data_IF_832803662007
#
_entry.id   IF_832803662007
#
_cell.length_a   1.000
_cell.length_b   1.000
_cell.length_c   1.000
_cell.angle_alpha   90.00
_cell.angle_beta   90.00
_cell.angle_gamma   90.00
#
_symmetry.space_group_name_H-M   'P 1'
#
loop_
_entity.id
_entity.type
_entity.pdbx_description
1 polymer ?
#
# COMPACT_ATOMS: atom_id res chain seq x y z
N UNK A 1 36.48 -0.66 2.23
CA UNK A 1 35.25 -1.62 2.00
C UNK A 1 33.83 -0.64 2.10
N UNK A 2 33.11 -0.39 0.28
CA UNK A 2 32.38 0.62 0.58
C UNK A 2 31.48 -0.06 0.64
N UNK A 3 30.35 -0.12 1.26
CA UNK A 3 28.75 -0.89 1.38
C UNK A 3 28.33 -0.32 0.03
N UNK A 4 28.09 -0.85 -1.01
CA UNK A 4 27.09 -0.56 -1.94
C UNK A 4 25.43 -1.01 -2.20
N UNK A 5 25.20 -1.10 -0.97
CA UNK A 5 23.72 -1.45 -0.46
C UNK A 5 23.10 -0.52 0.24
N UNK A 6 21.69 -0.28 -0.39
CA UNK A 6 21.06 0.79 1.34
C UNK A 6 20.27 -0.76 1.95
N UNK A 7 19.89 -0.37 2.95
CA UNK A 7 18.40 -0.59 3.38
C UNK A 7 17.50 -0.49 3.15
N UNK A 8 16.59 -1.54 2.18
CA UNK A 8 15.37 -1.41 1.93
C UNK A 8 14.14 -1.18 2.86
N UNK A 9 13.43 -0.25 2.70
CA UNK A 9 12.52 0.81 3.55
C UNK A 9 11.33 0.13 3.45
N UNK A 10 10.56 -0.93 2.98
CA UNK A 10 9.89 -1.74 2.52
C UNK A 10 10.22 -3.09 3.73
N UNK A 11 9.29 -3.41 4.46
CA UNK A 11 9.41 -4.87 4.78
C UNK A 11 9.33 -6.16 4.53
N UNK A 12 8.22 -6.01 3.20
CA UNK A 12 7.65 -7.01 2.18
C UNK A 12 7.18 -6.26 0.87
N UNK A 13 7.67 -7.29 -0.15
CA UNK A 13 7.26 -7.14 -1.51
C UNK A 13 5.96 -6.56 -1.65
N UNK A 14 5.90 -5.66 -2.73
CA UNK A 14 4.30 -5.21 -2.78
C UNK A 14 3.90 -5.91 -4.57
N UNK A 15 2.86 -6.92 -4.37
CA UNK A 15 1.96 -7.38 -5.52
C UNK A 15 0.84 -7.05 -5.80
N UNK A 16 1.27 -6.61 -7.20
CA UNK A 16 -0.24 -5.73 -7.88
C UNK A 16 -1.13 -7.03 -8.09
N UNK A 17 -2.37 -7.45 -7.42
CA UNK A 17 -2.90 -8.29 -7.61
C UNK A 17 -5.05 -7.34 -7.03
N UNK A 18 -5.29 -7.97 -7.67
CA UNK A 18 -7.02 -7.63 -7.78
C UNK A 18 -8.04 -8.70 -7.32
N UNK A 19 -8.10 -8.20 -5.92
CA UNK A 19 -8.97 -8.89 -5.28
C UNK A 19 -10.15 -8.32 -4.73
N UNK A 20 -11.33 -8.86 -4.80
CA UNK A 20 -12.81 -7.91 -4.42
C UNK A 20 -12.63 -7.87 -2.97
N UNK A 21 -12.95 -6.69 -2.23
CA UNK A 21 -13.32 -6.83 -1.17
C UNK A 21 -14.28 -5.78 -0.75
N UNK A 22 -15.11 -6.08 0.68
CA UNK A 22 -15.91 -4.94 0.92
C UNK A 22 -14.97 -4.40 2.39
N UNK A 23 -15.02 -3.31 2.66
CA UNK A 23 -14.86 -2.37 3.39
C UNK A 23 -15.93 -1.65 4.34
N UNK A 24 -16.06 -2.26 5.62
CA UNK A 24 -17.04 -1.81 6.60
C UNK A 24 -16.25 -0.86 7.11
N UNK A 25 -17.04 0.55 7.70
CA UNK A 25 -16.40 1.48 7.76
C UNK A 25 -17.57 2.23 9.01
N UNK A 26 -17.06 2.47 10.28
CA UNK A 26 -17.70 3.17 10.95
C UNK A 26 -17.83 4.67 10.54
N UNK A 27 -19.89 5.21 10.64
CA UNK A 27 -20.24 7.04 10.10
C UNK A 27 -20.33 7.56 11.94
N UNK A 28 -19.54 9.27 11.34
CA UNK A 28 -19.80 9.87 12.75
C UNK A 28 -21.26 9.53 13.35
N UNK A 29 -22.25 9.04 12.55
CA UNK A 29 -23.41 9.17 13.32
C UNK A 29 -23.94 7.93 13.46
N UNK A 30 -22.66 6.69 13.90
CA UNK A 30 -22.88 5.52 14.91
C UNK A 30 -23.02 4.49 13.96
N UNK A 31 -23.69 4.94 12.30
CA UNK A 31 -24.19 3.89 11.39
C UNK A 31 -22.93 2.55 10.63
N UNK A 32 -22.64 1.94 10.42
CA UNK A 32 -21.87 1.00 9.69
C UNK A 32 -22.39 0.67 8.51
N UNK A 33 -21.55 1.37 7.41
CA UNK A 33 -21.79 1.37 5.87
C UNK A 33 -20.67 0.72 5.10
N UNK A 34 -20.89 -0.61 4.54
CA UNK A 34 -20.05 -1.67 4.02
C UNK A 34 -19.79 -0.83 2.40
N UNK A 35 -18.73 -0.78 1.90
CA UNK A 35 -18.21 -0.36 0.99
C UNK A 35 -17.98 -1.30 -0.40
N UNK A 36 -18.04 -1.01 -1.69
CA UNK A 36 -16.84 -2.12 -2.20
C UNK A 36 -15.73 -1.50 -2.76
N UNK A 37 -14.87 -2.20 -2.84
CA UNK A 37 -13.42 -2.39 -2.88
C UNK A 37 -12.48 -3.26 -3.46
N UNK A 38 -11.81 -2.95 -4.53
CA UNK A 38 -11.20 -3.75 -5.09
C UNK A 38 -9.06 -3.47 -4.64
N UNK A 39 -8.33 -4.64 -4.41
CA UNK A 39 -6.64 -4.30 -4.48
C UNK A 39 -6.58 -3.72 -5.46
N UNK A 40 -5.63 -3.21 -5.84
CA UNK A 40 -4.29 -2.95 -6.26
C UNK A 40 -3.34 -3.74 -6.27
N UNK A 41 -2.52 -3.09 -5.00
CA UNK A 41 -1.52 -3.45 -4.98
C UNK A 41 -1.73 -4.47 -2.98
N UNK A 42 -0.87 -5.36 -3.11
CA UNK A 42 -1.17 -5.71 -1.34
C UNK A 42 0.09 -6.29 -1.29
N UNK A 43 0.37 -6.20 -0.02
CA UNK A 43 1.73 -6.57 0.69
C UNK A 43 1.61 -7.42 2.15
N UNK A 44 2.32 -7.74 3.11
CA UNK A 44 1.92 -8.64 4.11
C UNK A 44 1.33 -7.53 5.61
N UNK A 45 1.85 -6.61 5.30
CA UNK A 45 1.34 -5.22 6.28
C UNK A 45 -0.16 -4.84 6.22
N UNK A 46 -0.50 -4.91 4.96
CA UNK A 46 -1.99 -4.19 4.16
C UNK A 46 -1.82 -3.77 3.03
N UNK A 47 -2.97 -2.84 2.31
CA UNK A 47 -2.90 -3.14 1.01
C UNK A 47 -3.01 -1.73 0.11
N UNK A 48 -3.28 -1.59 -0.95
CA UNK A 48 -3.77 0.03 -1.76
C UNK A 48 -5.06 -1.17 -2.33
N UNK A 49 -6.12 -0.25 -2.00
CA UNK A 49 -7.43 -0.29 -2.93
C UNK A 49 -7.94 0.68 -3.71
N UNK A 50 -8.94 0.80 -4.21
CA UNK A 50 -9.71 1.30 -5.55
C UNK A 50 -10.80 1.14 -5.32
N UNK A 51 -11.55 2.54 -5.03
CA UNK A 51 -12.66 2.64 -4.40
C UNK A 51 -13.26 3.91 -4.89
N UNK A 52 -14.88 3.98 -5.07
CA UNK A 52 -15.08 5.23 -5.74
C UNK A 52 -15.54 6.26 -4.46
N UNK A 53 -16.18 5.63 -3.20
CA UNK A 53 -16.61 5.80 -2.12
C UNK A 53 -15.16 6.68 -1.09
N UNK A 54 -15.53 8.21 -0.82
CA UNK A 54 -14.10 8.01 0.00
C UNK A 54 -14.15 8.07 1.18
N UNK A 55 -13.00 7.73 1.81
CA UNK A 55 -12.89 7.33 3.53
C UNK A 55 -11.63 8.50 3.80
N UNK A 56 -11.93 8.27 5.04
CA UNK A 56 -10.82 9.61 6.13
C UNK A 56 -9.57 8.84 6.12
N UNK A 57 -8.47 9.54 6.46
CA UNK A 57 -7.01 9.28 6.80
C UNK A 57 -7.37 9.18 8.46
N UNK A 58 -6.25 7.96 8.60
CA UNK A 58 -6.42 7.63 9.99
C UNK A 58 -7.66 6.85 10.32
N UNK A 59 -8.72 6.90 9.59
CA UNK A 59 -10.32 6.03 10.18
C UNK A 59 -10.09 4.35 10.15
N UNK A 60 -10.34 3.67 11.45
CA UNK A 60 -10.48 2.39 11.53
C UNK A 60 -11.18 1.68 10.80
N UNK A 61 -11.07 0.81 9.94
CA UNK A 61 -11.90 0.43 8.83
C UNK A 61 -11.52 -1.71 9.14
N UNK A 62 -13.05 -2.22 8.69
CA UNK A 62 -12.48 -3.24 8.67
C UNK A 62 -12.82 -4.21 7.42
N UNK A 63 -11.71 -4.68 6.56
CA UNK A 63 -11.91 -5.09 5.11
C UNK A 63 -11.76 -6.49 5.31
N UNK A 64 -13.13 -7.22 4.23
CA UNK A 64 -13.77 -8.34 4.14
C UNK A 64 -13.28 -8.63 2.65
N UNK A 65 -12.45 -9.98 3.28
CA UNK A 65 -12.16 -10.64 1.69
C UNK A 65 -13.28 -11.63 1.29
N UNK A 66 -13.79 -11.34 -0.30
CA UNK A 66 -15.13 -11.54 -0.62
C UNK A 66 -14.77 -13.07 -0.89
N UNK A 67 -13.91 -13.69 -1.48
CA UNK A 67 -13.29 -15.26 -1.39
C UNK A 67 -13.43 -16.19 -0.56
N UNK A 68 -12.93 -15.71 0.47
CA UNK A 68 -12.58 -16.17 1.92
C UNK A 68 -13.68 -15.80 3.28
N UNK A 69 -14.38 -14.87 2.93
CA UNK A 69 -15.33 -14.17 4.11
C UNK A 69 -14.37 -14.05 5.29
N UNK A 70 -13.19 -13.84 4.85
CA UNK A 70 -11.83 -13.54 6.15
C UNK A 70 -12.14 -12.10 6.38
N UNK A 71 -11.76 -11.62 7.27
CA UNK A 71 -12.16 -9.85 8.02
C UNK A 71 -10.81 -9.77 9.16
N UNK A 72 -10.43 -9.03 8.81
CA UNK A 72 -9.39 -7.86 9.54
C UNK A 72 -9.52 -6.67 9.57
N UNK A 73 -9.00 -6.02 10.52
CA UNK A 73 -8.90 -4.32 11.34
C UNK A 73 -8.11 -3.47 10.43
N UNK A 74 -8.59 -2.43 9.68
CA UNK A 74 -7.49 -2.10 9.04
C UNK A 74 -7.69 -0.82 9.90
N UNK A 75 -6.33 0.27 9.31
CA UNK A 75 -6.32 1.92 9.58
C UNK A 75 -5.91 2.30 8.07
N UNK A 76 -7.17 3.45 7.61
CA UNK A 76 -6.35 4.10 6.65
C UNK A 76 -5.50 4.85 6.91
N UNK A 77 -4.11 4.79 5.88
CA UNK A 77 -2.68 5.63 5.92
C UNK A 77 -2.20 6.43 5.40
N UNK A 78 -3.39 5.99 3.85
CA UNK A 78 -3.10 7.17 2.56
C UNK A 78 -4.34 7.13 1.58
N UNK A 79 -4.51 8.75 1.16
CA UNK A 79 -5.35 8.64 0.40
C UNK A 79 -4.79 9.51 -0.65
N UNK A 80 -4.95 8.70 -1.88
CA UNK A 80 -4.76 9.37 -3.42
C UNK A 80 -5.64 9.49 -4.31
N UNK A 81 -6.15 10.68 -5.12
CA UNK A 81 -7.12 10.37 -6.47
C UNK A 81 -6.45 10.66 -7.22
N UNK A 82 -6.52 9.98 -8.62
CA UNK A 82 -5.82 9.80 -9.98
C UNK A 82 -6.82 9.87 -10.74
N UNK A 83 -7.14 10.64 -11.90
CA UNK A 83 -8.36 10.74 -12.63
C UNK A 83 -9.64 10.81 -12.23
N UNK A 84 -10.38 9.37 -12.47
CA UNK A 84 -11.34 8.81 -11.17
C UNK A 84 -11.43 8.18 -10.54
N UNK A 85 -10.00 7.44 -10.32
CA UNK A 85 -10.11 6.02 -9.39
C UNK A 85 -10.11 6.90 -7.79
N UNK A 86 -9.81 6.61 -7.03
CA UNK A 86 -9.49 6.49 -5.65
C UNK A 86 -8.91 5.76 -4.90
N UNK A 87 -7.22 5.95 -4.81
CA UNK A 87 -6.25 5.09 -4.04
C UNK A 87 -6.55 5.24 -3.00
N UNK A 88 -7.10 4.38 -1.69
CA UNK A 88 -7.05 4.03 -0.81
C UNK A 88 -6.00 3.35 0.31
N UNK A 89 -4.64 3.49 1.05
CA UNK A 89 -4.17 2.83 1.49
C UNK A 89 -4.54 2.69 2.61
N UNK A 90 -4.39 0.98 3.00
CA UNK A 90 -4.94 0.80 4.01
C UNK A 90 -3.78 -0.15 4.77
N UNK A 91 -3.37 -0.07 6.47
CA UNK A 91 -2.18 -0.96 7.12
C UNK A 91 -3.12 -1.65 8.07
N UNK A 92 -2.66 -2.44 8.17
CA UNK A 92 -3.03 -3.97 8.86
C UNK A 92 -3.25 -3.39 10.81
N UNK A 93 -3.87 -3.49 11.22
CA UNK A 93 -3.89 -3.22 12.95
C UNK A 93 -3.00 -4.22 13.22
N UNK A 94 -3.37 -5.53 12.92
CA UNK A 94 -2.67 -6.62 13.18
C UNK A 94 -1.81 -7.22 12.36
N UNK A 95 -0.88 -8.08 12.39
CA UNK A 95 0.02 -8.27 11.20
C UNK A 95 -0.94 -9.94 10.85
N UNK A 96 -1.92 -10.34 9.77
CA UNK A 96 -2.12 -11.45 9.42
C UNK A 96 -1.68 -12.39 8.20
N UNK A 97 -0.88 -13.26 8.15
CA UNK A 97 -0.28 -13.92 7.46
C UNK A 97 -1.50 -14.72 6.65
N UNK A 98 -2.56 -15.23 6.89
CA UNK A 98 -3.82 -15.94 6.95
C UNK A 98 -4.56 -14.98 6.16
N UNK A 99 -4.73 -13.28 5.95
CA UNK A 99 -5.66 -13.13 5.43
C UNK A 99 -5.44 -12.69 3.75
N UNK A 100 -4.45 -12.90 3.38
CA UNK A 100 -4.56 -12.61 1.90
C UNK A 100 -4.26 -14.68 1.39
N UNK A 101 -3.72 -15.47 1.81
CA UNK A 101 -3.34 -16.37 1.86
C UNK A 101 -2.02 -16.93 1.04
N UNK A 102 -0.99 -15.61 1.24
CA UNK A 102 0.27 -15.33 0.28
C UNK A 102 1.06 -15.42 1.09
N UNK A 103 2.00 -15.99 0.37
CA UNK A 103 3.38 -15.54 1.75
C UNK A 103 4.30 -14.93 0.42
N UNK A 104 4.41 -13.42 1.28
CA UNK A 104 5.09 -12.11 0.99
C UNK A 104 6.99 -12.67 0.85
N UNK A 105 7.74 -12.36 0.03
CA UNK A 105 8.96 -12.25 0.02
C UNK A 105 9.17 -10.98 0.85
N UNK A 106 10.27 -11.77 1.62
CA UNK A 106 11.12 -10.11 2.32
C UNK A 106 11.60 -9.40 1.80
N UNK A 107 11.67 -8.31 1.03
CA UNK A 107 12.13 -7.02 0.37
C UNK A 107 14.04 -7.54 1.02
N UNK A 108 14.62 -7.81 0.02
CA UNK A 108 16.16 -7.30 -0.01
C UNK A 108 16.65 -6.34 0.29
N UNK A 109 18.15 -5.98 0.16
CA UNK A 109 18.74 -4.97 -0.20
C UNK A 109 18.74 -4.27 -1.43
N UNK A 110 18.36 -3.01 -1.56
CA UNK A 110 18.12 -2.48 -2.70
C UNK A 110 20.02 -2.13 -3.33
N UNK A 111 20.19 -2.18 -4.35
CA UNK A 111 21.63 -1.62 -5.28
C UNK A 111 21.28 0.14 -5.46
N UNK A 112 22.47 0.33 -4.62
CA UNK A 112 22.78 2.06 -4.61
C UNK A 112 22.84 2.30 -6.29
N UNK A 113 22.24 3.46 -6.52
CA UNK A 113 22.30 3.89 -7.89
C UNK A 113 23.22 4.97 -7.59
N UNK A 114 24.16 4.76 -9.02
CA UNK A 114 25.03 6.15 -8.34
C UNK A 114 24.79 7.43 -9.60
N UNK A 115 24.58 8.52 -8.69
CA UNK A 115 23.92 9.29 -9.34
C UNK A 115 25.47 9.72 -11.27
N UNK A 116 25.09 9.95 -12.09
CA UNK A 116 25.86 10.33 -13.06
C UNK A 116 26.01 11.72 -13.27
N UNK A 117 25.64 12.46 -12.40
CA UNK A 117 26.28 14.21 -12.55
C UNK A 117 27.51 13.95 -11.88
N UNK A 118 26.92 13.05 -10.17
CA UNK A 118 27.85 13.24 -9.07
C UNK A 118 28.65 12.08 -8.57
N UNK A 119 28.76 10.98 -9.22
CA UNK A 119 28.73 9.77 -8.69
C UNK A 119 29.25 8.80 -7.45
N UNK A 120 28.35 10.13 -6.81
CA UNK A 120 27.78 9.72 -5.40
C UNK A 120 26.36 8.59 -5.25
N UNK A 121 26.43 7.78 -4.28
CA UNK A 121 25.56 7.30 -4.07
C UNK A 121 23.96 7.36 -3.89
N UNK A 122 23.12 7.71 -4.58
CA UNK A 122 21.43 8.09 -4.33
C UNK A 122 20.93 6.75 -3.71
N UNK A 123 20.26 7.04 -3.09
CA UNK A 123 18.61 6.57 -2.18
C UNK A 123 17.75 6.13 -3.41
N UNK A 124 17.41 4.41 -3.08
CA UNK A 124 16.33 4.32 -4.49
C UNK A 124 14.91 5.16 -4.30
N UNK A 125 14.69 6.02 -4.85
CA UNK A 125 13.18 6.84 -4.36
C UNK A 125 13.71 8.61 -4.63
N UNK A 126 14.66 9.10 -4.74
CA UNK A 126 15.31 10.59 -5.53
C UNK A 126 15.28 10.52 -6.95
N UNK A 127 13.88 10.35 -7.58
CA UNK A 127 14.47 10.62 -8.74
C UNK A 127 13.96 11.99 -9.29
N UNK A 128 15.17 12.15 -9.80
CA UNK A 128 15.23 13.65 -10.40
C UNK A 128 14.20 13.94 -11.35
N UNK A 129 13.15 14.31 -10.78
CA UNK A 129 12.00 15.06 -12.37
C UNK A 129 12.85 16.14 -12.51
N UNK A 130 13.71 15.98 -13.58
CA UNK A 130 13.88 16.82 -14.13
C UNK A 130 13.13 17.29 -15.50
N UNK A 131 11.67 17.78 -14.88
CA UNK A 131 10.84 18.52 -15.85
C UNK A 131 11.29 19.65 -16.43
N UNK A 132 12.23 19.67 -17.63
CA UNK A 132 11.75 20.74 -18.40
C UNK A 132 12.03 20.41 -19.88
N UNK A 133 11.13 19.83 -20.80
CA UNK A 133 10.22 21.54 -21.79
C UNK A 133 11.55 21.95 -22.37
N UNK A 134 10.96 21.73 -23.47
CA UNK A 134 11.61 22.48 -24.39
C UNK A 134 13.35 22.49 -25.09
#
# INVERSE_FOLDING_TARGET
MQRTRYPERRRTTRLPLQIPLTVRCRLPEGETIDLKASTYIVSADGALLIMDTPLFSGQLVKVINEHTANSIDCVVTSLREKQERRFVGVAFTTPSADFWHIVFPRSGTRQAIRSSQTGALMPPGIRSDNTQLF
#
